data_IF_383978901552
#
_entry.id   IF_383978901552
#
_cell.length_a   1.000
_cell.length_b   1.000
_cell.length_c   1.000
_cell.angle_alpha   90.00
_cell.angle_beta   90.00
_cell.angle_gamma   90.00
#
_symmetry.space_group_name_H-M   'P 1'
#
loop_
_entity.id
_entity.type
_entity.pdbx_description
1 polymer ?
#
# COMPACT_ATOMS: atom_id res chain seq x y z
N UNK A 1 -0.80 -17.91 12.54
CA UNK A 1 -1.93 -17.14 11.71
C UNK A 1 -1.28 -15.65 11.28
N UNK A 2 -1.37 -15.71 10.30
CA UNK A 2 -1.27 -14.23 9.44
C UNK A 2 -1.53 -13.19 9.73
N UNK A 3 -2.51 -13.02 10.40
CA UNK A 3 -3.63 -12.14 10.79
C UNK A 3 -2.83 -10.72 10.91
N UNK A 4 -1.41 -10.49 12.00
CA UNK A 4 -0.94 -9.51 12.06
C UNK A 4 -0.18 -8.65 11.04
N UNK A 5 -0.16 -9.79 10.01
CA UNK A 5 0.36 -9.20 8.76
C UNK A 5 -0.59 -8.71 7.62
N UNK A 6 -1.94 -9.41 7.83
CA UNK A 6 -3.26 -8.81 7.13
C UNK A 6 -3.23 -7.61 7.75
N UNK A 7 -3.55 -6.93 9.29
CA UNK A 7 -3.44 -5.95 10.21
C UNK A 7 -2.86 -5.20 9.42
N UNK A 8 -1.04 -5.08 9.49
CA UNK A 8 -0.55 -4.07 9.64
C UNK A 8 -0.35 -3.67 7.71
N UNK A 9 -1.13 -4.57 6.47
CA UNK A 9 -1.10 -4.49 5.23
C UNK A 9 -2.32 -3.19 5.50
N UNK A 10 -3.55 -3.89 6.20
CA UNK A 10 -5.01 -2.79 6.28
C UNK A 10 -4.37 -1.61 6.75
N UNK A 11 -3.24 -1.10 7.57
CA UNK A 11 -3.12 -0.17 8.06
C UNK A 11 -2.36 0.65 7.45
N UNK A 12 -1.14 0.18 6.62
CA UNK A 12 -0.73 0.96 5.66
C UNK A 12 -1.59 1.55 4.84
N UNK A 13 -2.45 0.74 4.01
CA UNK A 13 -2.88 0.72 3.26
C UNK A 13 -3.97 2.07 4.01
N UNK A 14 -4.79 2.20 4.76
CA UNK A 14 -5.23 3.32 5.90
C UNK A 14 -4.23 4.70 5.92
N UNK A 15 -3.34 4.52 6.56
CA UNK A 15 -2.18 5.77 6.40
C UNK A 15 -1.74 6.33 4.86
N UNK A 16 -1.41 5.19 3.77
CA UNK A 16 -1.61 5.78 2.59
C UNK A 16 -2.38 6.65 1.97
N UNK A 17 -3.97 6.22 2.53
CA UNK A 17 -4.86 6.96 1.99
C UNK A 17 -5.34 8.57 2.86
N UNK A 18 -4.67 8.13 3.89
CA UNK A 18 -4.92 9.59 4.60
C UNK A 18 -3.62 10.00 4.07
N UNK A 19 -2.59 10.43 4.37
CA UNK A 19 -1.10 11.15 2.65
C UNK A 19 -2.02 11.44 1.79
N UNK A 20 -2.68 10.59 0.67
CA UNK A 20 -3.30 10.72 -0.58
C UNK A 20 -4.41 12.07 -0.47
N UNK A 21 -5.29 11.88 0.54
CA UNK A 21 -6.27 12.35 0.88
C UNK A 21 -6.19 14.22 1.38
N UNK A 22 -4.85 14.14 2.23
CA UNK A 22 -4.69 15.21 3.28
C UNK A 22 -3.58 16.24 2.22
N UNK A 23 -2.74 15.30 1.21
CA UNK A 23 -1.88 16.22 0.50
C UNK A 23 -2.00 17.65 0.34
N UNK A 24 -1.70 18.98 0.71
CA UNK A 24 -1.74 19.94 0.59
C UNK A 24 -1.11 19.95 -0.97
N UNK A 25 -2.36 20.95 -2.08
CA UNK A 25 -1.57 21.64 -3.03
C UNK A 25 -0.51 22.65 -2.76
N UNK A 26 0.48 22.10 -3.54
CA UNK A 26 1.81 22.62 -3.36
C UNK A 26 2.85 22.49 -2.69
N UNK A 27 2.93 21.26 -2.24
CA UNK A 27 4.09 20.37 -1.72
C UNK A 27 4.54 19.72 -2.97
N UNK A 28 6.07 20.02 -2.55
CA UNK A 28 7.54 19.29 -3.37
C UNK A 28 6.84 18.21 -4.13
N UNK A 29 6.97 17.92 -5.55
CA UNK A 29 6.27 16.62 -6.04
C UNK A 29 7.58 15.49 -6.02
N UNK A 30 8.64 16.01 -5.41
CA UNK A 30 9.58 14.86 -4.99
C UNK A 30 9.09 14.07 -3.37
N UNK A 31 8.35 14.24 -2.46
CA UNK A 31 8.04 14.30 -1.24
C UNK A 31 6.67 13.20 -1.36
N UNK A 32 5.40 13.32 -2.36
CA UNK A 32 4.66 12.53 -2.03
C UNK A 32 4.80 11.15 -2.43
N UNK A 33 5.36 10.96 -3.22
CA UNK A 33 5.70 9.39 -3.75
C UNK A 33 5.90 8.55 -2.89
N UNK A 34 6.62 9.07 -2.13
CA UNK A 34 7.83 8.45 -0.84
C UNK A 34 7.14 8.49 0.49
N UNK A 35 6.44 9.32 0.92
CA UNK A 35 5.29 9.06 1.86
C UNK A 35 4.69 8.68 1.81
N UNK A 36 3.89 8.42 0.40
CA UNK A 36 2.68 7.78 0.44
C UNK A 36 2.83 6.07 0.43
N UNK A 37 4.22 5.73 0.36
CA UNK A 37 4.46 4.07 0.14
C UNK A 37 5.20 3.47 0.90
N UNK A 38 5.54 4.52 1.57
CA UNK A 38 6.59 4.28 3.17
C UNK A 38 6.45 3.09 3.90
N UNK A 39 4.83 3.54 4.34
CA UNK A 39 4.36 2.48 4.94
C UNK A 39 4.20 1.21 4.92
N UNK A 40 3.92 1.10 3.39
CA UNK A 40 3.96 -0.90 2.69
C UNK A 40 5.77 -0.95 2.70
N UNK A 41 6.18 -0.08 2.29
CA UNK A 41 7.54 -0.62 2.13
C UNK A 41 8.66 -0.69 3.87
N UNK A 42 8.36 0.00 4.63
CA UNK A 42 8.47 -0.15 5.94
C UNK A 42 8.01 -1.53 6.56
N UNK A 43 6.91 -1.90 6.13
CA UNK A 43 5.83 -2.89 7.15
C UNK A 43 5.66 -4.08 6.70
N UNK A 44 5.42 -3.93 5.05
CA UNK A 44 4.36 -5.07 4.15
C UNK A 44 5.80 -5.66 3.49
N UNK A 45 6.74 -4.75 2.30
CA UNK A 45 6.91 -5.89 1.17
C UNK A 45 8.65 -6.72 2.07
N UNK A 46 9.22 -6.38 3.27
CA UNK A 46 10.11 -7.18 3.68
C UNK A 46 9.67 -8.43 4.22
N UNK A 47 8.38 -8.47 4.54
CA UNK A 47 7.74 -9.58 4.82
C UNK A 47 6.72 -10.79 4.10
N UNK A 48 6.26 -10.31 3.23
CA UNK A 48 6.10 -11.25 1.91
C UNK A 48 6.86 -11.76 1.10
N UNK A 49 6.96 -13.00 0.42
CA UNK A 49 7.39 -13.48 -0.70
C UNK A 49 7.40 -12.12 -1.94
N UNK A 50 8.64 -12.36 -2.72
CA UNK A 50 8.77 -11.58 -4.20
C UNK A 50 7.73 -12.24 -5.00
N UNK A 51 6.80 -11.13 -4.87
CA UNK A 51 5.47 -11.33 -6.19
C UNK A 51 5.88 -10.13 -6.96
N UNK A 52 6.29 -10.25 -8.42
CA UNK A 52 6.20 -9.14 -9.94
C UNK A 52 4.84 -8.55 -10.01
N UNK A 53 3.32 -8.32 -9.90
CA UNK A 53 2.71 -8.09 -9.14
C UNK A 53 2.24 -7.26 -7.97
N UNK A 54 3.19 -7.78 -6.86
CA UNK A 54 2.65 -6.60 -6.06
C UNK A 54 3.88 -5.40 -6.42
N UNK A 55 4.84 -6.04 -6.73
CA UNK A 55 5.97 -4.60 -7.40
C UNK A 55 5.43 -3.51 -8.46
N UNK A 56 4.66 -4.40 -9.51
CA UNK A 56 3.63 -3.33 -10.17
C UNK A 56 2.97 -2.96 -9.90
N UNK A 57 1.98 -2.93 -8.65
CA UNK A 57 1.29 -2.26 -8.11
C UNK A 57 2.05 -1.35 -7.03
N UNK A 58 3.18 -1.71 -6.56
CA UNK A 58 3.72 -0.78 -5.61
C UNK A 58 4.31 0.82 -6.92
N UNK A 59 4.45 -0.09 -8.07
CA UNK A 59 4.83 1.32 -9.01
C UNK A 59 3.73 2.10 -9.61
N UNK A 60 2.46 1.49 -9.64
CA UNK A 60 1.50 2.26 -9.69
C UNK A 60 1.08 3.00 -9.05
N UNK A 61 1.43 2.73 -7.86
CA UNK A 61 1.05 4.07 -6.50
C UNK A 61 2.09 5.03 -7.18
N UNK A 62 3.63 4.89 -7.24
CA UNK A 62 4.31 5.86 -7.25
C UNK A 62 3.99 6.46 -8.05
N UNK A 63 4.08 6.06 -9.41
CA UNK A 63 3.06 6.81 -10.58
C UNK A 63 1.96 7.96 -10.04
N UNK A 64 0.78 7.54 -9.97
CA UNK A 64 -0.04 8.25 -9.58
C UNK A 64 0.25 9.05 -8.62
N UNK A 65 1.26 8.61 -7.54
CA UNK A 65 1.62 10.28 -6.56
C UNK A 65 2.31 11.04 -7.65
N UNK A 66 3.07 10.81 -8.24
CA UNK A 66 3.82 11.92 -9.20
C UNK A 66 3.05 12.45 -9.88
N UNK A 67 1.62 11.53 -10.61
CA UNK A 67 0.79 12.46 -11.45
C UNK A 67 0.11 13.48 -10.50
N UNK A 68 -0.45 13.05 -9.26
CA UNK A 68 -0.67 14.45 -8.00
C UNK A 68 -0.30 15.18 -7.67
N UNK A 69 0.83 15.05 -7.96
CA UNK A 69 2.02 16.35 -6.98
C UNK A 69 2.46 17.00 -8.46
N UNK A 70 2.31 16.65 -9.48
CA UNK A 70 2.63 17.49 -11.22
C UNK A 70 1.39 18.11 -11.46
N UNK A 71 0.24 17.44 -11.23
CA UNK A 71 -1.46 18.23 -11.11
C UNK A 71 -1.16 19.66 -10.17
N UNK A 72 -1.54 20.69 -10.78
CA UNK A 72 -1.01 22.26 -10.55
C UNK A 72 -2.30 22.68 -9.57
N UNK A 73 -1.98 23.34 -8.28
CA UNK A 73 -3.15 23.43 -7.53
C UNK A 73 -4.14 24.21 -7.73
N UNK A 74 -4.88 23.94 -7.93
CA UNK A 74 -6.12 25.06 -7.58
C UNK A 74 -7.48 24.76 -9.36
N UNK A 75 -6.43 23.50 -10.16
CA UNK A 75 -7.33 23.54 -11.48
C UNK A 75 -8.19 22.13 -11.01
N UNK A 76 -9.37 22.43 -11.61
CA UNK A 76 -10.44 20.88 -11.80
C UNK A 76 -9.47 19.72 -11.76
N UNK A 77 -8.57 19.65 -12.41
CA UNK A 77 -7.68 18.08 -12.40
C UNK A 77 -7.37 17.73 -11.06
N UNK A 78 -7.27 18.70 -10.10
CA UNK A 78 -6.83 17.92 -8.82
C UNK A 78 -7.65 16.76 -8.31
N UNK A 79 -8.95 16.77 -8.14
CA UNK A 79 -9.90 15.72 -7.84
C UNK A 79 -9.78 14.04 -8.33
N UNK A 80 -9.87 14.18 -9.86
CA UNK A 80 -9.46 12.86 -10.51
C UNK A 80 -8.39 12.24 -10.14
N UNK A 81 -7.35 13.29 -9.86
CA UNK A 81 -5.41 12.61 -9.75
C UNK A 81 -6.01 11.96 -8.76
N UNK A 82 -6.33 12.27 -7.24
CA UNK A 82 -6.72 12.32 -5.61
C UNK A 82 -7.67 11.11 -6.04
N UNK A 83 -7.90 11.13 -6.26
CA UNK A 83 -8.98 9.64 -6.91
C UNK A 83 -8.04 8.65 -7.39
N UNK A 84 -7.54 8.71 -8.55
CA UNK A 84 -6.61 7.38 -9.29
C UNK A 84 -5.33 7.08 -7.66
N UNK A 85 -5.16 7.96 -7.52
CA UNK A 85 -3.77 7.31 -6.02
C UNK A 85 -4.73 6.66 -5.46
N UNK A 86 -5.74 7.16 -4.54
CA UNK A 86 -6.63 6.46 -4.26
C UNK A 86 -7.16 4.85 -4.45
N UNK A 87 -7.33 4.73 -5.47
CA UNK A 87 -7.90 3.73 -6.16
C UNK A 87 -6.25 2.58 -6.28
N UNK A 88 -5.26 3.17 -6.85
CA UNK A 88 -3.92 2.62 -6.67
C UNK A 88 -3.78 2.42 -5.24
N UNK A 89 -3.92 2.92 -4.43
CA UNK A 89 -3.84 2.56 -3.01
C UNK A 89 -4.42 1.14 -2.55
N UNK A 90 -5.25 1.22 -2.93
CA UNK A 90 -6.96 0.22 -3.01
C UNK A 90 -6.31 -1.17 -3.73
N UNK A 91 -5.97 -1.22 -5.13
CA UNK A 91 -5.58 -2.23 -5.81
C UNK A 91 -4.42 -2.78 -4.71
N UNK A 92 -3.49 -2.00 -4.54
CA UNK A 92 -1.93 -2.62 -4.18
C UNK A 92 -3.07 -3.15 -2.76
N UNK A 93 -3.42 -2.54 -1.55
CA UNK A 93 -3.96 -3.20 -1.27
C UNK A 93 -4.65 -5.10 -1.24
N UNK A 94 -5.43 -4.64 -2.11
CA UNK A 94 -6.04 -5.68 -2.71
C UNK A 94 -5.05 -6.78 -3.13
N UNK A 95 -4.12 -6.80 -4.03
CA UNK A 95 -2.59 -7.61 -4.28
C UNK A 95 -2.32 -7.94 -3.14
N UNK A 96 -1.60 -7.28 -2.53
CA UNK A 96 -1.20 -8.31 -1.13
C UNK A 96 -1.88 -9.05 -0.77
N UNK A 97 -3.05 -8.68 -0.21
CA UNK A 97 -4.34 -9.62 0.32
C UNK A 97 -4.67 -10.52 -0.25
N UNK A 98 -4.47 -10.37 -1.41
CA UNK A 98 -4.93 -11.88 -2.37
C UNK A 98 -3.61 -12.57 -2.82
N UNK A 99 -2.28 -12.25 -3.12
CA UNK A 99 -1.12 -12.80 -3.66
C UNK A 99 -0.20 -12.84 -2.26
N UNK A 100 -0.18 -12.48 -0.96
CA UNK A 100 0.59 -12.30 -0.53
C UNK A 100 1.33 -13.36 0.38
N UNK A 101 2.22 -13.90 0.54
CA UNK A 101 2.45 -15.16 1.29
C UNK A 101 3.77 -14.56 2.21
N UNK A 102 3.41 -15.33 3.56
CA UNK A 102 4.34 -14.70 4.32
C UNK A 102 5.63 -15.41 4.03
N UNK A 103 6.83 -14.22 4.24
CA UNK A 103 7.99 -14.74 3.99
C UNK A 103 8.64 -15.37 5.34
N UNK A 104 10.40 -16.01 5.91
CA UNK A 104 10.69 -16.31 6.92
C UNK A 104 11.24 -14.95 8.10
N UNK A 105 11.03 -14.03 7.34
CA UNK A 105 11.35 -12.36 7.84
C UNK A 105 10.06 -12.52 8.90
N UNK A 106 8.55 -12.16 8.28
CA UNK A 106 7.33 -12.09 8.57
C UNK A 106 7.71 -13.50 10.16
N UNK A 107 8.25 -14.64 9.49
CA UNK A 107 7.78 -15.66 10.38
C UNK A 107 8.97 -15.19 11.75
N UNK A 108 9.71 -14.65 11.73
CA UNK A 108 10.82 -14.22 12.66
C UNK A 108 10.11 -13.19 13.38
N UNK A 109 9.75 -12.15 12.80
CA UNK A 109 9.18 -11.21 13.93
C UNK A 109 7.33 -11.48 14.19
N UNK A 110 7.29 -12.79 14.32
CA UNK A 110 5.79 -13.32 14.50
C UNK A 110 4.74 -12.91 14.03
N UNK A 111 4.56 -12.60 12.87
CA UNK A 111 3.50 -12.17 11.68
C UNK A 111 3.00 -13.53 11.49
N UNK A 112 3.08 -14.95 11.62
CA UNK A 112 2.53 -15.50 11.08
C UNK A 112 4.33 -16.91 10.60
N UNK A 113 3.48 -18.26 10.05
CA UNK A 113 4.28 -19.09 9.73
C UNK A 113 4.73 -18.50 8.14
N UNK A 114 5.84 -18.91 7.66
CA UNK A 114 6.31 -18.37 6.94
C UNK A 114 5.57 -19.61 5.79
N UNK A 115 5.37 -19.24 4.15
CA UNK A 115 4.21 -19.61 3.35
C UNK A 115 2.83 -19.62 3.77
N UNK A 116 2.79 -19.37 4.95
CA UNK A 116 1.26 -18.71 4.78
C UNK A 116 0.55 -18.18 3.85
N UNK A 117 -0.07 -18.11 3.20
CA UNK A 117 -0.94 -17.18 2.41
C UNK A 117 -2.28 -15.98 3.41
N UNK A 118 -1.72 -15.02 3.10
CA UNK A 118 -2.35 -13.59 3.84
C UNK A 118 -3.89 -13.73 3.46
N UNK A 119 -4.65 -14.14 1.85
CA UNK A 119 -5.98 -14.47 1.43
C UNK A 119 -6.52 -14.98 2.84
N UNK A 120 -6.25 -15.70 3.45
CA UNK A 120 -6.47 -17.55 4.19
C UNK A 120 -7.03 -16.79 5.46
N UNK A 121 -6.42 -15.64 5.98
CA UNK A 121 -6.67 -15.55 7.05
C UNK A 121 -7.60 -13.77 7.00
N UNK A 122 -7.37 -13.26 5.71
CA UNK A 122 -8.25 -12.03 5.33
C UNK A 122 -9.41 -12.30 5.37
N UNK A 123 -9.88 -13.56 4.22
CA UNK A 123 -11.22 -14.04 4.32
C UNK A 123 -12.13 -14.36 5.60
N UNK A 124 -11.38 -14.63 6.83
CA UNK A 124 -11.93 -15.67 7.89
C UNK A 124 -12.48 -13.81 8.44
N UNK A 125 -14.14 -14.18 9.28
CA UNK A 125 -14.39 -13.14 10.30
C UNK A 125 -13.60 -13.44 11.49
N UNK A 126 -13.03 -11.95 12.22
CA UNK A 126 -12.53 -12.53 13.19
C UNK A 126 -13.33 -12.63 14.36
N UNK A 127 -12.74 -13.54 15.25
CA UNK A 127 -13.82 -14.32 16.33
C UNK A 127 -14.54 -13.30 17.20
#
# INVERSE_FOLDING_TARGET
MVAQLVALVREAAAQARLVARGYPAGCGADALPWTVIKPFDDHVRGHVERDPRIEDGRDQVLIAAVNLAEARPGDEDDVPERERLVKAINDLEWVVLSRGIANRAAAAAGYGEAGARLREAADRPSP
#
